data_IF_765074195541
#
_entry.id   IF_765074195541
#
_cell.length_a   1.000
_cell.length_b   1.000
_cell.length_c   1.000
_cell.angle_alpha   90.00
_cell.angle_beta   90.00
_cell.angle_gamma   90.00
#
_symmetry.space_group_name_H-M   'P 1'
#
loop_
_entity.id
_entity.type
_entity.pdbx_description
1 polymer ?
#
# COMPACT_ATOMS: atom_id res chain seq x y z
N UNK A 1 -52.28 -13.94 23.27
CA UNK A 1 -51.90 -14.08 24.48
C UNK A 1 -51.16 -13.52 25.65
N UNK A 2 -51.49 -13.85 27.02
CA UNK A 2 -51.28 -13.65 28.14
C UNK A 2 -49.02 -13.25 27.94
N UNK A 3 -47.95 -14.09 27.80
CA UNK A 3 -47.39 -13.99 27.33
C UNK A 3 -46.72 -12.70 25.68
N UNK A 4 -46.99 -12.61 24.42
CA UNK A 4 -46.85 -11.50 23.60
C UNK A 4 -47.23 -10.33 24.72
N UNK A 5 -48.66 -10.19 25.41
CA UNK A 5 -48.69 -8.73 26.00
C UNK A 5 -47.61 -8.81 27.17
N UNK A 6 -47.16 -9.33 27.65
CA UNK A 6 -45.60 -9.45 28.74
C UNK A 6 -44.41 -9.09 27.65
N UNK A 7 -44.06 -9.85 27.23
CA UNK A 7 -42.95 -9.41 26.28
C UNK A 7 -42.93 -8.24 25.54
N UNK A 8 -43.80 -7.66 24.77
CA UNK A 8 -43.96 -6.22 24.32
C UNK A 8 -43.96 -4.96 25.84
N UNK A 9 -45.12 -5.73 26.96
CA UNK A 9 -44.43 -4.44 28.28
C UNK A 9 -42.97 -4.37 28.82
N UNK A 10 -42.53 -5.40 28.42
CA UNK A 10 -40.60 -5.56 28.93
C UNK A 10 -39.90 -5.39 28.05
N UNK A 11 -40.23 -4.80 26.72
CA UNK A 11 -39.18 -4.72 25.54
C UNK A 11 -38.39 -6.18 25.18
N UNK A 12 -39.17 -7.33 24.83
CA UNK A 12 -38.61 -8.20 24.70
C UNK A 12 -39.32 -8.79 23.58
N UNK A 13 -38.42 -9.04 22.73
CA UNK A 13 -38.42 -9.98 21.31
C UNK A 13 -39.47 -11.53 21.59
N UNK A 14 -40.51 -11.72 20.89
CA UNK A 14 -41.47 -12.81 21.62
C UNK A 14 -40.92 -14.09 20.68
N UNK A 15 -40.24 -14.75 21.55
CA UNK A 15 -39.56 -16.09 20.84
C UNK A 15 -40.31 -17.09 20.48
N UNK A 16 -41.57 -16.85 20.52
CA UNK A 16 -43.11 -17.89 20.34
C UNK A 16 -42.80 -18.66 19.00
N UNK A 17 -43.09 -20.27 18.36
CA UNK A 17 -42.83 -20.67 16.83
C UNK A 17 -43.33 -19.45 15.97
N UNK A 18 -44.40 -19.50 16.38
CA UNK A 18 -45.48 -18.27 15.34
C UNK A 18 -44.87 -17.21 14.75
N UNK A 19 -44.38 -16.37 15.83
CA UNK A 19 -43.77 -15.21 16.26
C UNK A 19 -42.59 -15.42 15.26
N UNK A 20 -41.80 -15.88 15.62
CA UNK A 20 -40.45 -16.56 14.64
C UNK A 20 -40.64 -16.51 13.68
N UNK A 21 -41.46 -17.39 13.02
CA UNK A 21 -42.06 -17.54 11.52
C UNK A 21 -42.18 -16.56 11.05
N UNK A 22 -43.10 -15.58 11.58
CA UNK A 22 -43.64 -14.51 11.13
C UNK A 22 -42.65 -13.43 10.68
N UNK A 23 -41.70 -13.28 11.80
CA UNK A 23 -40.52 -12.24 11.70
C UNK A 23 -39.50 -12.76 10.98
N UNK A 24 -39.16 -14.24 10.18
CA UNK A 24 -38.35 -14.50 9.49
C UNK A 24 -38.68 -14.44 7.88
N UNK A 25 -40.22 -14.94 7.80
CA UNK A 25 -40.95 -14.55 6.74
C UNK A 25 -41.10 -13.24 5.89
N UNK A 26 -41.13 -12.51 6.65
CA UNK A 26 -40.94 -10.66 6.98
C UNK A 26 -39.67 -10.41 6.70
N UNK A 27 -38.43 -10.61 7.00
CA UNK A 27 -37.04 -10.73 6.79
C UNK A 27 -36.78 -11.05 5.20
N UNK A 28 -37.66 -12.44 5.14
CA UNK A 28 -37.00 -12.82 4.14
C UNK A 28 -37.78 -12.11 2.65
N UNK A 29 -38.99 -11.56 2.73
CA UNK A 29 -39.35 -10.87 1.60
C UNK A 29 -38.79 -9.36 1.46
N UNK A 30 -38.42 -9.30 2.94
CA UNK A 30 -37.41 -8.02 2.97
C UNK A 30 -35.78 -8.50 2.52
N UNK A 31 -35.35 -9.33 1.98
CA UNK A 31 -33.78 -9.80 1.61
C UNK A 31 -34.09 -10.24 0.14
N UNK A 32 -35.29 -10.03 -0.73
CA UNK A 32 -35.11 -10.46 -1.99
C UNK A 32 -34.54 -9.58 -2.65
N UNK A 33 -34.21 -8.76 -2.37
CA UNK A 33 -32.84 -7.86 -3.43
C UNK A 33 -31.90 -7.44 -2.43
N UNK A 34 -30.78 -8.21 -2.47
CA UNK A 34 -28.88 -7.31 -2.36
C UNK A 34 -28.75 -6.60 -3.12
N UNK A 35 -29.23 -6.28 -4.32
CA UNK A 35 -29.25 -5.04 -5.29
C UNK A 35 -29.39 -3.80 -4.46
N UNK A 36 -30.38 -3.75 -3.73
CA UNK A 36 -30.99 -2.21 -3.38
C UNK A 36 -29.57 -1.70 -2.44
N UNK A 37 -28.68 -2.13 -1.85
CA UNK A 37 -27.25 -1.46 -1.38
C UNK A 37 -26.17 -1.99 -2.34
N UNK A 38 -26.00 -2.46 -3.29
CA UNK A 38 -25.10 -2.19 -3.85
C UNK A 38 -24.93 -1.34 -5.09
N UNK A 39 -24.21 -0.43 -4.56
CA UNK A 39 -24.06 1.02 -5.62
C UNK A 39 -23.02 -0.16 -6.93
N UNK A 40 -23.48 0.02 -7.76
CA UNK A 40 -22.48 -0.25 -9.63
C UNK A 40 -21.35 0.17 -9.04
N UNK A 41 -20.38 -0.66 -8.60
CA UNK A 41 -18.91 0.08 -8.79
C UNK A 41 -18.48 0.38 -9.88
N UNK A 42 -18.24 1.73 -10.43
CA UNK A 42 -18.22 2.03 -12.00
C UNK A 42 -16.79 0.98 -11.91
N UNK A 43 -16.91 0.52 -13.06
CA UNK A 43 -15.77 0.28 -13.65
C UNK A 43 -15.04 0.63 -14.12
N UNK A 44 -14.09 0.77 -12.98
CA UNK A 44 -12.35 1.72 -13.41
C UNK A 44 -12.20 0.81 -13.96
N UNK A 45 -12.03 0.66 -15.24
CA UNK A 45 -11.05 0.05 -16.35
C UNK A 45 -10.25 -1.03 -15.88
N UNK A 46 -11.37 -2.76 -16.00
CA UNK A 46 -10.40 -3.78 -14.84
C UNK A 46 -9.12 -3.34 -15.39
N UNK A 47 -8.48 -3.39 -14.65
CA UNK A 47 -7.04 -3.80 -14.45
C UNK A 47 -6.77 -5.13 -15.49
N UNK A 48 -6.15 -5.22 -16.72
CA UNK A 48 -5.61 -6.73 -17.12
C UNK A 48 -5.00 -7.08 -15.66
N UNK A 49 -5.84 -8.84 -14.98
CA UNK A 49 -4.68 -9.76 -14.57
C UNK A 49 -3.55 -9.64 -14.67
N UNK A 50 -2.85 -9.39 -13.64
CA UNK A 50 -1.31 -9.83 -14.50
C UNK A 50 -1.45 -11.37 -15.03
N UNK A 51 -0.61 -11.13 -16.03
CA UNK A 51 -0.33 -12.41 -17.00
C UNK A 51 1.31 -12.17 -16.81
N UNK A 52 1.69 -13.36 -16.42
CA UNK A 52 3.60 -13.43 -16.68
C UNK A 52 4.32 -13.25 -18.13
N UNK A 53 3.20 -13.75 -19.33
CA UNK A 53 3.77 -13.99 -20.72
C UNK A 53 3.05 -12.29 -21.29
N UNK A 54 2.31 -11.05 -20.40
CA UNK A 54 2.37 -10.02 -21.16
C UNK A 54 3.14 -9.00 -20.47
N UNK A 55 3.91 -9.46 -19.15
CA UNK A 55 4.86 -9.28 -18.58
C UNK A 55 6.31 -8.87 -19.27
N UNK A 56 6.93 -10.26 -19.13
CA UNK A 56 7.79 -10.64 -20.15
C UNK A 56 7.81 -10.17 -21.81
N UNK A 57 6.34 -10.05 -22.43
CA UNK A 57 7.14 -9.10 -23.53
C UNK A 57 7.05 -8.11 -23.59
N UNK A 58 6.51 -7.10 -22.31
CA UNK A 58 6.28 -5.61 -21.95
C UNK A 58 7.74 -5.17 -21.73
N UNK A 59 8.50 -6.16 -21.02
CA UNK A 59 9.60 -6.13 -20.34
C UNK A 59 10.79 -5.88 -21.87
N UNK A 60 10.93 -7.41 -22.66
CA UNK A 60 11.47 -7.06 -23.65
C UNK A 60 11.58 -6.14 -24.66
N UNK A 61 10.00 -5.71 -24.59
CA UNK A 61 9.94 -4.27 -25.91
C UNK A 61 10.23 -3.14 -25.25
N UNK A 62 10.54 -3.14 -24.12
CA UNK A 62 11.29 -1.99 -23.23
C UNK A 62 12.72 -1.60 -23.44
N UNK A 63 13.40 -2.74 -23.09
CA UNK A 63 14.56 -3.37 -23.29
C UNK A 63 15.14 -2.92 -24.71
N UNK A 64 14.71 -3.70 -26.04
CA UNK A 64 14.95 -2.72 -27.37
C UNK A 64 14.70 -1.78 -27.64
N UNK A 65 13.53 -1.07 -27.16
CA UNK A 65 12.96 0.59 -27.72
C UNK A 65 13.85 0.75 -26.87
N UNK A 66 14.58 1.24 -25.64
CA UNK A 66 15.41 1.93 -24.98
C UNK A 66 16.93 1.74 -25.20
N UNK A 67 17.26 0.47 -25.82
CA UNK A 67 18.32 -0.08 -25.93
C UNK A 67 19.37 -0.30 -24.90
N UNK A 68 18.43 -1.18 -23.84
CA UNK A 68 18.80 -1.52 -22.66
C UNK A 68 19.55 -2.74 -22.33
N UNK A 69 20.73 -2.81 -21.61
CA UNK A 69 21.42 -4.08 -21.67
C UNK A 69 20.51 -5.23 -20.87
N UNK A 70 20.59 -6.00 -21.60
CA UNK A 70 19.39 -7.76 -20.62
C UNK A 70 20.09 -7.75 -19.22
N UNK A 71 21.09 -7.53 -19.00
CA UNK A 71 21.16 -7.79 -17.40
C UNK A 71 20.56 -6.43 -16.29
N UNK A 72 19.60 -5.81 -17.55
CA UNK A 72 19.16 -4.88 -16.34
C UNK A 72 18.03 -5.03 -15.69
N UNK A 73 17.24 -6.44 -16.18
CA UNK A 73 16.41 -7.03 -15.79
C UNK A 73 16.86 -8.16 -14.60
N UNK A 74 18.19 -8.49 -14.53
CA UNK A 74 18.65 -9.00 -13.06
C UNK A 74 18.58 -8.13 -11.97
N UNK A 75 19.41 -6.83 -12.43
CA UNK A 75 19.39 -6.04 -10.97
C UNK A 75 17.93 -5.69 -10.39
N UNK A 76 19.05 -5.89 -9.10
CA UNK A 76 18.07 -6.04 -7.40
C UNK A 76 17.12 -4.85 -7.49
N UNK A 77 17.18 -3.76 -7.97
CA UNK A 77 16.33 -2.75 -7.90
C UNK A 77 15.58 -2.78 -8.92
N UNK A 78 15.52 -3.33 -9.87
CA UNK A 78 14.97 -2.96 -10.88
C UNK A 78 13.74 -3.97 -10.23
N UNK A 79 13.54 -5.49 -10.01
CA UNK A 79 13.09 -6.27 -9.06
C UNK A 79 12.39 -5.80 -7.73
N UNK A 80 13.26 -4.67 -6.95
CA UNK A 80 12.35 -3.74 -5.78
C UNK A 80 11.39 -2.86 -6.58
N UNK A 81 11.90 -2.10 -7.67
CA UNK A 81 10.81 -1.35 -8.56
C UNK A 81 9.07 -1.79 -8.69
N UNK A 82 9.55 -3.23 -9.31
CA UNK A 82 8.46 -4.10 -9.66
C UNK A 82 7.67 -4.58 -8.57
N UNK A 83 8.25 -4.87 -7.28
CA UNK A 83 7.65 -5.28 -6.40
C UNK A 83 6.87 -4.01 -5.56
N UNK A 84 7.65 -3.13 -5.72
CA UNK A 84 6.94 -1.58 -5.21
C UNK A 84 5.87 -1.03 -6.09
N UNK A 85 5.72 -1.36 -7.34
CA UNK A 85 4.94 -1.27 -7.96
C UNK A 85 3.47 -2.47 -8.06
N UNK A 86 3.75 -3.57 -7.78
CA UNK A 86 2.39 -5.02 -8.17
C UNK A 86 1.98 -4.44 -6.18
N UNK A 87 1.77 -3.92 -5.34
CA UNK A 87 1.52 -3.07 -4.55
C UNK A 87 0.45 -1.96 -4.93
N UNK A 88 0.67 -1.37 -5.68
CA UNK A 88 0.03 0.05 -5.76
C UNK A 88 -1.21 -0.42 -6.28
N UNK A 89 -2.44 0.18 -5.49
CA UNK A 89 -3.70 -0.31 -5.58
C UNK A 89 -4.59 0.51 -7.09
N UNK A 90 -3.79 2.54 -7.22
CA UNK A 90 -4.04 3.18 -7.99
C UNK A 90 -3.41 2.96 -9.20
N UNK A 91 -3.15 2.12 -9.57
CA UNK A 91 -1.74 2.81 -10.69
C UNK A 91 -0.22 3.32 -10.32
N UNK A 92 0.35 3.17 -10.97
CA UNK A 92 2.20 3.48 -10.80
C UNK A 92 2.27 5.41 -11.16
N UNK A 93 2.32 6.00 -10.59
CA UNK A 93 2.95 7.74 -11.17
C UNK A 93 4.09 7.49 -11.46
N UNK A 94 4.99 7.35 -12.66
CA UNK A 94 6.45 7.66 -13.15
C UNK A 94 6.29 9.66 -13.14
N UNK A 95 7.48 9.29 -12.17
CA UNK A 95 7.97 10.93 -12.06
C UNK A 95 8.55 11.59 -13.56
N UNK A 96 8.42 12.44 -13.95
CA UNK A 96 8.90 13.40 -15.40
C UNK A 96 10.41 13.43 -15.06
N UNK A 97 11.39 14.06 -16.43
CA UNK A 97 12.38 14.09 -16.46
C UNK A 97 12.54 15.13 -15.24
N UNK A 98 12.43 16.09 -15.17
CA UNK A 98 12.68 17.23 -14.38
C UNK A 98 12.42 17.05 -12.90
N UNK A 99 10.93 15.92 -12.27
CA UNK A 99 11.23 16.10 -10.93
C UNK A 99 12.41 14.70 -10.95
N UNK A 100 12.75 13.95 -11.85
CA UNK A 100 13.51 12.67 -11.49
C UNK A 100 14.90 13.31 -11.08
N UNK A 101 15.44 14.48 -12.38
CA UNK A 101 16.73 14.98 -12.03
C UNK A 101 16.60 15.50 -10.60
N UNK A 102 15.67 16.15 -9.98
CA UNK A 102 15.55 17.00 -8.65
C UNK A 102 15.65 16.04 -7.18
N UNK A 103 15.24 15.28 -7.52
CA UNK A 103 15.12 14.21 -6.83
C UNK A 103 16.29 13.14 -6.17
N UNK A 104 17.46 13.07 -7.57
CA UNK A 104 18.34 12.48 -7.97
C UNK A 104 19.27 13.41 -7.12
N UNK A 105 19.06 14.65 -7.13
CA UNK A 105 20.38 15.92 -7.04
C UNK A 105 19.80 15.93 -5.24
N UNK A 106 18.46 15.52 -4.74
CA UNK A 106 18.14 15.61 -3.17
C UNK A 106 18.44 14.73 -2.50
N UNK A 107 18.56 13.47 -3.02
CA UNK A 107 19.13 12.24 -2.23
C UNK A 107 20.69 12.06 -2.64
N UNK A 108 21.57 12.70 -3.24
CA UNK A 108 22.84 12.72 -3.38
C UNK A 108 23.17 13.93 -1.85
N UNK A 109 22.73 15.42 -2.18
CA UNK A 109 22.68 16.55 -1.24
C UNK A 109 22.45 15.65 0.22
N UNK A 110 21.26 14.37 0.20
CA UNK A 110 21.13 14.37 1.76
C UNK A 110 22.52 13.18 2.16
N UNK A 111 22.72 12.35 1.01
CA UNK A 111 23.66 11.74 1.09
C UNK A 111 25.22 12.37 1.79
N UNK A 112 25.63 13.23 0.97
CA UNK A 112 26.72 14.61 1.71
C UNK A 112 26.20 15.32 3.23
N UNK A 113 25.09 15.35 3.12
CA UNK A 113 25.03 16.09 4.47
C UNK A 113 24.95 15.31 5.65
N UNK A 114 24.63 14.05 5.51
CA UNK A 114 24.76 12.52 6.46
C UNK A 114 26.56 12.73 6.44
N UNK A 115 27.22 12.44 5.97
CA UNK A 115 28.05 12.30 5.49
C UNK A 115 29.40 13.65 6.45
N UNK A 116 29.19 14.76 5.90
CA UNK A 116 29.60 15.85 6.69
C UNK A 116 28.97 15.60 8.23
N UNK A 117 28.03 15.55 9.09
CA UNK A 117 27.73 15.42 10.03
C UNK A 117 28.35 14.03 10.59
N UNK A 118 28.80 12.72 10.22
CA UNK A 118 29.54 12.09 10.70
C UNK A 118 30.92 11.99 10.96
N UNK A 119 31.34 12.84 9.59
CA UNK A 119 32.93 12.67 9.64
C UNK A 119 33.19 14.23 10.73
N UNK A 120 32.53 15.04 10.81
CA UNK A 120 32.60 16.02 12.19
C UNK A 120 32.33 16.12 13.15
N UNK A 121 31.42 14.96 13.40
CA UNK A 121 31.72 14.46 15.38
C UNK A 121 32.67 13.88 15.12
N UNK A 122 33.35 12.96 14.28
CA UNK A 122 34.52 12.24 14.27
C UNK A 122 35.90 13.17 14.51
N UNK A 123 35.97 14.18 14.39
CA UNK A 123 36.94 15.22 14.12
C UNK A 123 37.19 15.87 15.39
N UNK A 124 36.14 16.35 16.11
CA UNK A 124 35.56 16.88 17.59
C UNK A 124 36.39 16.35 18.36
N UNK A 125 35.44 14.54 18.39
CA UNK A 125 36.20 13.17 19.10
C UNK A 125 37.39 12.83 19.21
N UNK A 126 37.76 12.77 18.09
CA UNK A 126 39.52 12.68 17.79
C UNK A 126 40.17 14.09 18.83
N UNK A 127 40.03 15.09 18.07
CA UNK A 127 40.54 16.14 18.84
C UNK A 127 40.56 16.21 20.01
N UNK A 128 39.31 16.08 20.93
CA UNK A 128 39.37 15.99 21.95
C UNK A 128 40.11 14.72 23.49
N UNK A 129 39.84 13.36 22.69
CA UNK A 129 40.76 12.57 22.81
C UNK A 129 42.09 12.70 22.87
N UNK A 130 42.62 13.34 21.66
CA UNK A 130 43.99 13.50 21.72
C UNK A 130 44.46 14.86 22.53
N UNK A 131 43.11 15.54 22.99
CA UNK A 131 43.97 17.04 23.58
C UNK A 131 43.65 16.14 25.47
N UNK A 132 42.64 15.27 25.70
CA UNK A 132 42.71 14.45 26.82
C UNK A 132 43.79 13.73 27.22
N UNK A 133 44.62 12.49 26.31
CA UNK A 133 45.63 12.48 26.68
C UNK A 133 46.85 13.31 26.74
N UNK A 134 47.06 14.20 26.09
CA UNK A 134 48.37 15.55 26.22
C UNK A 134 47.78 15.97 27.91
N UNK A 135 47.13 16.33 27.88
CA UNK A 135 46.65 16.99 29.45
C UNK A 135 47.12 16.10 30.81
N UNK A 136 46.93 14.62 30.17
CA UNK A 136 47.37 13.56 31.68
C UNK A 136 49.16 12.80 31.46
N UNK A 137 49.35 13.24 30.58
CA UNK A 137 51.23 13.13 30.87
C UNK A 137 51.28 14.78 31.53
#
# INVERSE_FOLDING_TARGET
GKYRKWAIANSFESMLPGDVKACKEKAERTQQTINSHLTERKLSERVLPYLDKQFKKAAIEWLVSTNQPIQALEHLKFKEMIDVASRATNGVKIPGRKATRAEIMRMFKNHLMRLKKTLNVSCVVRLCCILSKLINI
#
